data_IF_304466645831
#
_entry.id   IF_304466645831
#
_cell.length_a   1.000
_cell.length_b   1.000
_cell.length_c   1.000
_cell.angle_alpha   90.00
_cell.angle_beta   90.00
_cell.angle_gamma   90.00
#
_symmetry.space_group_name_H-M   'P 1'
#
loop_
_entity.id
_entity.type
_entity.pdbx_description
1 polymer ?
#
# COMPACT_ATOMS: atom_id res chain seq x y z
N UNK A 1 1.14 9.50 20.76
CA UNK A 1 0.12 10.76 20.34
C UNK A 1 0.37 10.89 18.87
N UNK A 2 -0.85 10.86 18.30
CA UNK A 2 -1.33 10.87 17.09
C UNK A 2 -1.01 12.01 16.50
N UNK A 3 0.10 11.87 15.02
CA UNK A 3 0.55 12.90 14.38
C UNK A 3 0.07 14.00 14.02
N UNK A 4 0.08 15.08 13.80
CA UNK A 4 -1.05 16.50 13.49
C UNK A 4 -0.66 16.29 12.19
N UNK A 5 -1.06 15.56 11.34
CA UNK A 5 -1.18 16.30 9.47
C UNK A 5 -2.10 16.79 8.93
N UNK A 6 -2.04 18.00 10.16
CA UNK A 6 -3.39 19.44 9.71
C UNK A 6 -3.48 19.45 8.21
N UNK A 7 -2.46 19.56 7.31
CA UNK A 7 -2.26 20.14 6.18
C UNK A 7 -2.17 19.05 4.75
N UNK A 8 -1.79 17.80 5.42
CA UNK A 8 -2.07 16.63 3.92
C UNK A 8 -3.51 16.13 4.48
N UNK A 9 -4.39 17.09 3.31
CA UNK A 9 -6.05 16.01 3.48
C UNK A 9 -6.11 14.80 3.10
N UNK A 10 -5.26 14.40 2.03
CA UNK A 10 -5.23 13.09 1.60
C UNK A 10 -4.63 11.93 2.58
N UNK A 11 -3.92 11.70 2.98
CA UNK A 11 -3.59 11.35 4.17
C UNK A 11 -4.27 11.06 5.32
N UNK A 12 -4.41 12.15 6.11
CA UNK A 12 -5.86 12.35 6.57
C UNK A 12 -7.04 11.54 6.36
N UNK A 13 -7.50 11.43 5.43
CA UNK A 13 -8.65 10.92 5.11
C UNK A 13 -8.32 9.39 4.70
N UNK A 14 -7.16 8.64 4.17
CA UNK A 14 -6.79 7.18 4.12
C UNK A 14 -6.45 6.70 6.07
N UNK A 15 -6.09 7.45 6.73
CA UNK A 15 -5.74 7.23 8.23
C UNK A 15 -7.71 7.56 9.06
N UNK A 16 -8.57 7.77 8.61
CA UNK A 16 -9.76 7.66 8.99
C UNK A 16 -10.66 5.98 8.67
N UNK A 17 -9.66 5.06 7.89
CA UNK A 17 -9.96 3.99 7.42
C UNK A 17 -10.00 3.39 8.96
N UNK A 18 -9.01 3.78 9.69
CA UNK A 18 -9.20 3.29 11.13
C UNK A 18 -10.02 3.26 12.45
N UNK A 19 -10.75 4.31 11.98
CA UNK A 19 -12.29 4.77 12.98
C UNK A 19 -12.55 3.84 13.61
N UNK A 20 -12.66 3.23 14.73
CA UNK A 20 -13.60 2.23 15.24
C UNK A 20 -15.20 2.14 15.24
N UNK A 21 -15.78 2.97 14.17
CA UNK A 21 -17.19 3.51 14.44
C UNK A 21 -17.65 3.62 12.74
N UNK A 22 -16.84 2.73 12.07
CA UNK A 22 -16.96 2.46 10.44
C UNK A 22 -18.66 2.05 10.14
N UNK A 23 -19.36 2.10 10.96
CA UNK A 23 -21.13 1.48 10.52
C UNK A 23 -21.39 2.62 9.35
N UNK A 24 -22.76 1.48 9.13
CA UNK A 24 -23.78 2.62 8.23
C UNK A 24 -24.04 4.01 8.95
N UNK A 25 -23.95 4.94 8.10
CA UNK A 25 -24.81 6.17 8.96
C UNK A 25 -23.87 7.32 9.49
N UNK A 26 -22.56 6.00 10.18
CA UNK A 26 -21.18 7.34 10.53
C UNK A 26 -20.90 8.45 9.83
N UNK A 27 -20.77 9.29 10.43
CA UNK A 27 -20.78 10.86 9.72
C UNK A 27 -18.73 10.88 10.16
N UNK A 28 -18.01 10.51 8.81
CA UNK A 28 -16.25 10.26 8.89
C UNK A 28 -15.98 11.67 8.59
N UNK A 29 -15.42 12.27 9.40
CA UNK A 29 -14.06 13.12 9.96
C UNK A 29 -12.71 13.38 9.92
N UNK A 30 -12.39 13.78 8.88
CA UNK A 30 -10.76 14.00 9.16
C UNK A 30 -10.12 14.04 10.74
N UNK A 31 -9.11 14.34 11.32
CA UNK A 31 -8.36 14.46 12.18
C UNK A 31 -8.71 16.19 12.83
N UNK A 32 -8.57 16.87 11.40
CA UNK A 32 -8.43 18.48 11.48
C UNK A 32 -9.58 18.55 11.64
N UNK A 33 -11.20 17.72 11.85
CA UNK A 33 -12.41 18.09 12.08
C UNK A 33 -13.10 18.55 10.34
N UNK A 34 -12.61 18.12 9.18
CA UNK A 34 -13.50 18.23 7.78
C UNK A 34 -14.23 16.70 7.79
N UNK A 35 -15.30 17.38 7.46
CA UNK A 35 -15.99 16.23 7.03
C UNK A 35 -16.11 16.07 5.82
N UNK A 36 -16.04 14.07 5.40
CA UNK A 36 -15.55 13.64 4.49
C UNK A 36 -16.85 13.44 3.71
N UNK A 37 -17.52 12.66 4.52
CA UNK A 37 -18.96 12.17 4.37
C UNK A 37 -19.85 11.67 5.17
N UNK A 38 -20.80 10.71 4.59
CA UNK A 38 -21.25 9.59 5.36
C UNK A 38 -20.89 8.25 5.04
N UNK A 39 -21.05 7.42 6.00
CA UNK A 39 -20.56 5.68 5.10
C UNK A 39 -22.20 5.39 4.77
N UNK A 40 -22.18 4.79 3.83
CA UNK A 40 -23.25 4.23 2.76
C UNK A 40 -23.16 2.86 2.49
N UNK A 41 -21.91 2.23 2.34
CA UNK A 41 -21.70 0.63 2.12
C UNK A 41 -20.70 0.48 3.33
N UNK A 42 -21.27 -0.99 3.77
CA UNK A 42 -20.07 -1.19 4.79
C UNK A 42 -19.60 -2.66 4.24
N UNK A 43 -18.46 -3.17 4.17
CA UNK A 43 -18.03 -4.39 3.73
C UNK A 43 -16.88 -5.30 4.65
N UNK A 44 -17.31 -5.73 5.99
CA UNK A 44 -16.64 -5.79 6.96
C UNK A 44 -16.60 -7.24 7.52
N UNK A 45 -15.79 -8.50 6.36
CA UNK A 45 -15.55 -9.61 6.60
C UNK A 45 -14.48 -10.29 7.45
N UNK A 46 -14.59 -10.03 8.28
CA UNK A 46 -13.05 -10.34 9.25
C UNK A 46 -12.69 -11.40 10.23
N UNK A 47 -14.75 -12.49 9.83
CA UNK A 47 -14.74 -14.13 10.06
C UNK A 47 -14.52 -14.48 9.11
N UNK A 48 -14.63 -13.68 7.27
CA UNK A 48 -14.78 -14.99 6.34
C UNK A 48 -13.11 -14.50 5.37
N UNK A 49 -13.35 -13.62 4.44
CA UNK A 49 -12.16 -13.41 3.40
C UNK A 49 -11.21 -12.45 4.18
N UNK A 50 -11.73 -11.32 5.10
CA UNK A 50 -10.58 -10.15 5.84
C UNK A 50 -11.14 -9.52 5.10
N UNK A 51 -11.84 -8.38 4.11
CA UNK A 51 -12.47 -7.51 3.77
C UNK A 51 -12.86 -6.23 4.67
N UNK A 52 -12.19 -5.45 4.45
CA UNK A 52 -12.91 -4.15 5.38
C UNK A 52 -12.66 -2.80 4.67
N UNK A 53 -14.03 -2.96 3.94
CA UNK A 53 -14.29 -2.11 2.76
C UNK A 53 -15.16 -0.66 3.00
N UNK A 54 -14.91 0.40 2.89
CA UNK A 54 -16.39 1.50 3.30
C UNK A 54 -16.62 2.32 1.93
N UNK A 55 -18.19 2.78 1.56
CA UNK A 55 -18.09 3.72 1.10
C UNK A 55 -18.47 4.62 1.76
N UNK A 56 -18.10 6.22 1.33
CA UNK A 56 -18.68 7.56 2.36
C UNK A 56 -19.07 8.37 0.91
N UNK A 57 -20.27 8.62 1.34
CA UNK A 57 -20.64 9.81 0.56
C UNK A 57 -20.95 11.13 1.12
N UNK A 58 -21.03 12.26 0.36
CA UNK A 58 -21.02 13.52 1.00
C UNK A 58 -22.78 14.16 1.28
N UNK A 59 -23.67 13.32 0.64
CA UNK A 59 -25.27 13.37 1.35
C UNK A 59 -25.42 11.92 1.32
N UNK A 60 -26.11 11.42 2.39
CA UNK A 60 -26.78 9.93 2.62
C UNK A 60 -28.06 10.30 2.23
N UNK A 61 -28.49 10.99 1.81
CA UNK A 61 -30.08 11.31 1.14
C UNK A 61 -30.15 11.27 -0.09
N UNK A 62 -29.09 11.60 -0.77
CA UNK A 62 -28.82 11.95 -2.30
C UNK A 62 -29.28 10.82 -3.13
N UNK A 63 -30.15 10.22 -3.66
CA UNK A 63 -30.29 9.34 -4.66
C UNK A 63 -28.82 8.92 -5.31
N UNK A 64 -28.62 7.66 -5.09
CA UNK A 64 -27.81 6.80 -5.80
C UNK A 64 -27.33 7.23 -7.20
N UNK A 65 -27.88 7.24 -8.32
CA UNK A 65 -28.01 7.87 -9.71
C UNK A 65 -27.64 9.07 -9.90
N UNK A 66 -27.41 9.98 -9.06
CA UNK A 66 -27.40 11.39 -8.45
C UNK A 66 -25.73 12.08 -7.87
N UNK A 67 -25.61 10.95 -6.68
CA UNK A 67 -23.89 11.01 -6.28
C UNK A 67 -23.04 10.90 -7.52
N UNK A 68 -22.53 12.06 -7.32
CA UNK A 68 -21.37 12.31 -8.16
C UNK A 68 -20.07 12.25 -7.98
N UNK A 69 -19.89 11.32 -6.64
CA UNK A 69 -18.44 11.47 -6.22
C UNK A 69 -18.37 10.34 -4.74
N UNK A 70 -18.04 9.37 -4.69
CA UNK A 70 -17.66 8.17 -3.38
C UNK A 70 -16.40 8.24 -3.56
N UNK A 71 -16.16 8.23 -1.78
CA UNK A 71 -14.60 8.31 -1.09
C UNK A 71 -14.98 6.89 -1.15
N UNK A 72 -13.92 5.59 -1.32
CA UNK A 72 -13.75 4.84 -1.32
C UNK A 72 -12.57 3.62 -0.23
N UNK A 73 -12.73 3.74 1.08
CA UNK A 73 -11.49 3.91 2.02
C UNK A 73 -11.43 2.26 2.12
N UNK A 74 -10.09 1.07 2.26
CA UNK A 74 -9.95 0.25 2.34
C UNK A 74 -8.89 0.23 3.46
N UNK A 75 -9.41 -0.42 4.58
CA UNK A 75 -8.79 -1.02 5.59
C UNK A 75 -7.80 -1.41 5.93
N UNK A 76 -6.59 -1.27 6.34
CA UNK A 76 -5.74 -1.94 7.11
C UNK A 76 -5.88 -3.37 7.91
N UNK A 77 -4.79 -4.70 8.16
CA UNK A 77 -5.51 -5.37 8.85
C UNK A 77 -5.73 -5.48 10.54
N UNK A 78 -5.10 -4.06 11.26
CA UNK A 78 -5.50 -3.58 12.57
C UNK A 78 -5.26 -1.93 12.79
N UNK A 79 -6.46 -1.65 13.72
CA UNK A 79 -6.81 -0.37 14.13
C UNK A 79 -5.65 0.15 15.05
N UNK A 80 -5.14 1.22 15.06
CA UNK A 80 -4.01 2.17 15.97
C UNK A 80 -4.50 1.29 17.72
N UNK A 81 -5.58 0.97 18.12
CA UNK A 81 -6.05 0.69 18.98
C UNK A 81 -5.42 -0.52 19.77
N UNK A 82 -5.05 -1.89 18.88
CA UNK A 82 -4.93 -2.99 18.93
C UNK A 82 -3.20 -2.91 18.35
N UNK A 83 -2.92 -2.15 18.09
CA UNK A 83 -1.35 -2.19 17.09
C UNK A 83 -0.51 -1.61 18.63
N UNK A 84 -0.83 -1.43 19.99
CA UNK A 84 -0.43 -1.05 20.83
C UNK A 84 0.43 -1.59 21.95
N UNK A 85 -0.90 -2.62 21.70
CA UNK A 85 -0.92 -3.78 23.09
C UNK A 85 0.09 -4.86 22.50
N UNK A 86 0.71 -4.96 21.09
CA UNK A 86 1.10 -6.40 21.00
C UNK A 86 2.10 -5.68 19.52
N UNK A 87 3.17 -6.02 19.90
CA UNK A 87 4.49 -5.58 18.41
C UNK A 87 4.55 -7.20 18.27
N UNK A 88 4.44 -8.38 18.89
CA UNK A 88 5.06 -9.61 18.55
C UNK A 88 3.37 -10.35 17.84
N UNK A 89 1.85 -9.92 18.44
CA UNK A 89 0.93 -10.11 17.75
C UNK A 89 0.65 -9.69 16.13
N UNK A 90 1.08 -8.44 16.15
CA UNK A 90 1.00 -7.97 14.55
C UNK A 90 1.91 -8.68 13.36
N UNK A 91 3.33 -9.27 13.93
CA UNK A 91 4.41 -10.00 13.31
C UNK A 91 3.26 -11.27 12.99
N UNK A 92 2.86 -11.86 14.17
CA UNK A 92 1.67 -12.93 13.89
C UNK A 92 0.45 -13.01 13.31
N UNK A 93 -0.26 -12.05 12.91
CA UNK A 93 -1.48 -11.74 12.27
C UNK A 93 -0.87 -11.22 10.56
N UNK A 94 0.10 -10.38 10.49
CA UNK A 94 0.75 -10.29 9.64
C UNK A 94 1.57 -11.94 8.67
N UNK A 95 2.28 -12.38 9.65
CA UNK A 95 2.19 -13.63 8.98
C UNK A 95 1.45 -14.65 8.71
N UNK A 96 0.15 -14.82 9.92
CA UNK A 96 -0.69 -16.05 9.01
C UNK A 96 -1.64 -15.34 8.19
N UNK A 97 -1.50 -14.07 8.05
CA UNK A 97 -3.09 -13.66 6.67
C UNK A 97 -2.06 -12.74 5.70
N UNK A 98 -1.41 -11.78 6.21
CA UNK A 98 -0.46 -11.36 4.91
C UNK A 98 1.04 -11.84 4.66
N UNK A 99 1.46 -13.00 5.49
CA UNK A 99 2.75 -13.81 4.68
C UNK A 99 2.54 -13.90 3.51
N UNK A 100 1.68 -14.98 2.93
CA UNK A 100 0.79 -15.65 2.19
C UNK A 100 1.02 -14.63 0.85
N UNK A 101 0.51 -13.28 0.86
CA UNK A 101 0.97 -12.43 -0.21
C UNK A 101 2.32 -11.67 0.09
N UNK A 102 2.64 -11.65 0.63
CA UNK A 102 4.09 -11.16 0.84
C UNK A 102 4.86 -12.15 0.32
N UNK A 103 5.02 -13.24 0.53
CA UNK A 103 5.93 -14.81 0.03
C UNK A 103 5.59 -14.81 -1.48
N UNK A 104 4.15 -14.62 -1.48
CA UNK A 104 3.83 -14.60 -3.38
C UNK A 104 4.43 -13.53 -4.13
N UNK A 105 3.90 -12.40 -3.61
CA UNK A 105 4.91 -11.05 -4.56
C UNK A 105 6.47 -11.08 -4.44
N UNK A 106 7.45 -11.79 -3.01
CA UNK A 106 8.46 -11.99 -3.03
C UNK A 106 8.94 -13.28 -4.04
N UNK A 107 8.02 -14.42 -4.38
CA UNK A 107 8.27 -15.05 -5.00
C UNK A 107 7.85 -15.26 -6.81
N UNK A 108 7.63 -13.74 -7.03
CA UNK A 108 7.28 -13.65 -8.03
C UNK A 108 8.27 -13.32 -8.75
N UNK A 109 9.01 -13.71 -10.02
CA UNK A 109 9.52 -13.16 -11.54
C UNK A 109 8.46 -13.88 -12.63
N UNK A 110 7.76 -14.80 -12.32
CA UNK A 110 7.54 -15.34 -14.25
C UNK A 110 6.07 -14.45 -14.59
N UNK A 111 6.04 -13.03 -15.39
CA UNK A 111 5.19 -12.62 -15.92
C UNK A 111 3.83 -13.58 -16.31
N UNK A 112 4.67 -15.05 -16.73
CA UNK A 112 2.72 -15.94 -17.57
C UNK A 112 1.95 -16.49 -16.18
N UNK A 113 2.59 -16.09 -14.68
CA UNK A 113 1.76 -16.56 -13.66
C UNK A 113 0.56 -16.29 -13.51
N UNK A 114 -0.33 -17.33 -13.57
CA UNK A 114 -1.72 -17.40 -13.05
C UNK A 114 -2.35 -16.88 -12.02
N UNK A 115 -3.12 -15.93 -11.71
CA UNK A 115 -4.04 -15.56 -10.73
C UNK A 115 -3.46 -16.25 -9.15
N UNK A 116 -2.60 -15.40 -8.18
CA UNK A 116 -2.48 -15.66 -6.82
C UNK A 116 -2.96 -15.10 -6.00
N UNK A 117 -4.05 -14.24 -6.24
CA UNK A 117 -4.83 -13.49 -5.63
C UNK A 117 -5.39 -14.15 -4.21
N UNK A 118 -5.40 -13.67 -2.90
CA UNK A 118 -6.03 -14.34 -1.89
C UNK A 118 -7.62 -13.79 -1.87
N UNK A 119 -8.40 -14.72 -1.32
CA UNK A 119 -9.91 -14.24 -1.11
C UNK A 119 -10.12 -12.90 -0.71
N UNK A 120 -9.30 -12.35 0.04
CA UNK A 120 -9.68 -11.33 0.69
C UNK A 120 -8.96 -9.64 -0.51
N UNK A 121 -8.21 -10.39 -1.20
CA UNK A 121 -7.76 -9.13 -2.51
C UNK A 121 -8.99 -9.13 -3.56
N UNK A 122 -9.79 -10.72 -3.62
CA UNK A 122 -11.11 -10.90 -4.64
C UNK A 122 -11.97 -10.48 -3.72
N UNK A 123 -12.43 -10.14 -2.53
CA UNK A 123 -13.50 -9.59 -2.13
C UNK A 123 -13.48 -8.24 -2.02
N UNK A 124 -12.14 -7.51 -1.62
CA UNK A 124 -12.16 -6.44 -1.96
C UNK A 124 -12.94 -5.78 -3.35
N UNK A 125 -11.84 -6.60 -4.16
CA UNK A 125 -12.46 -6.39 -5.39
C UNK A 125 -14.28 -6.56 -5.87
N UNK A 126 -14.76 -7.41 -5.56
CA UNK A 126 -16.32 -7.49 -6.01
C UNK A 126 -16.54 -6.07 -4.85
N UNK A 127 -16.52 -5.84 -3.29
CA UNK A 127 -16.46 -4.68 -2.98
C UNK A 127 -16.59 -3.31 -3.74
N UNK A 128 -15.66 -3.13 -4.55
CA UNK A 128 -15.36 -1.84 -5.16
C UNK A 128 -16.27 -1.88 -5.91
N UNK A 129 -16.33 -3.13 -7.11
CA UNK A 129 -17.37 -2.91 -8.45
C UNK A 129 -18.82 -2.87 -7.71
N UNK A 130 -19.46 -3.54 -6.48
CA UNK A 130 -20.67 -3.46 -5.94
C UNK A 130 -20.50 -1.99 -5.93
N UNK A 131 -20.07 -1.41 -5.33
CA UNK A 131 -20.00 0.00 -4.73
C UNK A 131 -20.18 1.32 -6.39
N UNK A 132 -19.56 1.07 -6.98
CA UNK A 132 -19.82 1.34 -8.40
C UNK A 132 -21.01 1.22 -9.09
N UNK A 133 -21.55 -0.41 -8.90
CA UNK A 133 -22.87 -0.43 -9.45
C UNK A 133 -23.76 0.45 -8.73
N UNK A 134 -24.19 0.43 -7.43
CA UNK A 134 -25.15 1.57 -6.59
C UNK A 134 -24.39 2.57 -6.87
N UNK A 135 -23.55 3.28 -7.35
CA UNK A 135 -23.59 4.61 -7.78
C UNK A 135 -22.89 5.01 -9.23
N UNK A 136 -24.00 4.68 -9.60
CA UNK A 136 -23.61 4.26 -11.70
C UNK A 136 -22.50 5.63 -12.51
N UNK A 137 -22.73 6.93 -11.82
CA UNK A 137 -22.41 8.28 -12.29
C UNK A 137 -21.62 8.70 -11.47
N UNK A 138 -21.21 8.19 -10.21
CA UNK A 138 -19.83 8.81 -9.38
C UNK A 138 -18.66 8.60 -10.05
N UNK A 139 -17.81 9.88 -9.52
CA UNK A 139 -16.37 9.31 -9.54
C UNK A 139 -16.28 8.99 -8.57
N UNK A 140 -14.86 7.99 -8.36
CA UNK A 140 -14.56 7.40 -7.32
C UNK A 140 -13.52 7.88 -6.67
N UNK A 141 -12.87 8.11 -5.37
CA UNK A 141 -11.74 8.76 -4.93
C UNK A 141 -11.77 7.16 -4.42
N UNK A 142 -10.47 6.44 -4.24
CA UNK A 142 -9.83 5.33 -3.50
C UNK A 142 -8.77 5.57 -2.22
N UNK A 143 -8.92 5.08 -1.09
CA UNK A 143 -7.36 5.56 -0.07
C UNK A 143 -7.46 4.33 0.37
N UNK A 144 -6.20 4.13 0.96
CA UNK A 144 -6.16 2.57 1.91
C UNK A 144 -4.36 2.51 2.46
N UNK A 145 -4.10 1.89 3.66
CA UNK A 145 -2.76 2.23 4.38
C UNK A 145 -2.61 0.74 4.24
N UNK A 146 -1.28 0.30 4.58
CA UNK A 146 -0.92 -1.22 4.80
C UNK A 146 -1.61 -2.13 3.49
N UNK A 147 -2.38 -3.13 4.21
CA UNK A 147 -3.06 -4.25 3.88
C UNK A 147 -4.05 -3.60 3.25
N UNK A 148 -4.94 -2.58 3.50
CA UNK A 148 -6.18 -1.43 2.38
C UNK A 148 -5.18 -0.85 1.47
N UNK A 149 -3.91 -0.59 1.33
CA UNK A 149 -3.07 -0.27 0.18
C UNK A 149 -3.11 -1.68 -0.79
N UNK A 150 -2.84 -2.51 -0.47
CA UNK A 150 -2.82 -4.05 -1.58
C UNK A 150 -4.46 -4.06 -2.19
N UNK A 151 -5.16 -4.48 -1.61
CA UNK A 151 -6.72 -4.57 -1.18
C UNK A 151 -7.21 -3.37 -2.47
N UNK A 152 -7.18 -2.39 -2.00
CA UNK A 152 -7.35 -0.95 -3.46
C UNK A 152 -6.55 -1.26 -4.81
N UNK A 153 -5.30 -1.80 -4.64
CA UNK A 153 -4.33 -1.60 -5.56
C UNK A 153 -4.94 -2.68 -6.60
N UNK A 154 -5.02 -4.00 -6.09
CA UNK A 154 -5.86 -5.42 -6.37
C UNK A 154 -7.79 -4.87 -7.09
N UNK A 155 -8.26 -4.01 -6.05
CA UNK A 155 -9.86 -3.77 -6.47
C UNK A 155 -9.70 -2.94 -8.04
N UNK A 156 -8.59 -1.96 -8.23
CA UNK A 156 -8.46 -1.08 -9.56
C UNK A 156 -8.19 -1.61 -10.25
N UNK A 157 -7.15 -2.69 -10.14
CA UNK A 157 -6.60 -3.71 -11.51
C UNK A 157 -7.94 -5.03 -11.89
N UNK A 158 -8.32 -5.30 -11.26
CA UNK A 158 -9.58 -5.62 -11.28
C UNK A 158 -11.36 -5.69 -11.94
N UNK A 159 -11.10 -3.65 -12.29
CA UNK A 159 -11.65 -3.14 -13.05
C UNK A 159 -12.12 -3.79 -14.06
N UNK A 160 -12.99 -2.89 -14.75
CA UNK A 160 -13.21 -3.50 -16.45
C UNK A 160 -13.20 -1.70 -16.91
N UNK A 161 -12.28 -1.75 -18.61
CA UNK A 161 -11.63 -0.44 -19.04
C UNK A 161 -12.94 0.85 -19.39
N UNK A 162 -14.47 0.32 -18.50
CA UNK A 162 -15.38 1.59 -18.48
C UNK A 162 -15.05 1.64 -17.38
N UNK A 163 -15.37 1.08 -16.20
CA UNK A 163 -15.23 1.25 -14.56
C UNK A 163 -14.00 2.15 -14.15
N UNK A 164 -12.87 1.38 -14.70
CA UNK A 164 -11.66 2.04 -14.42
C UNK A 164 -11.27 3.37 -14.94
N UNK A 165 -11.95 4.12 -15.77
CA UNK A 165 -12.27 5.56 -16.41
C UNK A 165 -12.97 6.33 -15.17
N UNK A 166 -13.60 5.79 -14.18
CA UNK A 166 -14.50 6.14 -13.27
C UNK A 166 -13.60 6.51 -12.03
N UNK A 167 -12.63 6.26 -11.92
CA UNK A 167 -11.21 6.29 -10.73
C UNK A 167 -11.03 7.41 -10.85
N UNK A 168 -11.02 8.48 -10.01
CA UNK A 168 -10.75 10.09 -10.25
C UNK A 168 -9.27 10.32 -9.65
N UNK A 169 -9.12 9.68 -8.20
CA UNK A 169 -8.08 9.95 -7.51
C UNK A 169 -7.65 8.46 -6.78
N UNK A 170 -6.51 7.98 -6.48
CA UNK A 170 -6.62 7.22 -5.60
C UNK A 170 -5.00 7.27 -4.51
N UNK A 171 -5.12 7.39 -3.41
CA UNK A 171 -4.15 7.40 -2.51
C UNK A 171 -3.69 6.44 -1.93
N UNK A 172 -2.88 5.67 -2.23
CA UNK A 172 -2.21 4.50 -0.98
C UNK A 172 -0.55 4.42 -0.12
N UNK A 173 -1.02 4.10 0.89
CA UNK A 173 0.09 4.46 1.92
C UNK A 173 0.79 3.22 2.25
N UNK A 174 1.99 3.37 2.39
CA UNK A 174 2.44 2.49 3.17
C UNK A 174 2.68 0.63 2.92
N UNK A 175 1.85 0.19 1.85
CA UNK A 175 1.81 -0.88 1.78
C UNK A 175 2.46 -1.46 0.21
N UNK A 176 2.51 -2.75 0.53
CA UNK A 176 3.40 -3.72 -0.40
C UNK A 176 2.94 -3.41 -1.76
N UNK A 177 3.66 -3.34 -2.61
CA UNK A 177 3.54 -3.10 -4.30
C UNK A 177 2.90 -4.18 -4.92
N UNK A 178 2.11 -4.56 -5.65
CA UNK A 178 1.31 -6.36 -6.17
C UNK A 178 1.65 -6.20 -7.18
N UNK A 179 1.84 -5.05 -8.53
CA UNK A 179 2.30 -5.38 -9.45
C UNK A 179 2.72 -6.80 -9.88
N UNK A 180 3.97 -6.91 -8.96
CA UNK A 180 4.15 -8.56 -9.50
C UNK A 180 3.15 -9.92 -9.56
N UNK A 181 2.46 -9.83 -9.01
CA UNK A 181 1.60 -10.95 -8.81
C UNK A 181 0.35 -10.26 -9.60
N UNK A 182 0.06 -9.21 -10.38
CA UNK A 182 -0.61 -9.21 -11.24
C UNK A 182 -0.84 -9.40 -12.77
N UNK A 183 -1.67 -10.45 -13.42
CA UNK A 183 -1.67 -10.69 -14.49
C UNK A 183 -1.39 -9.39 -15.75
N UNK A 184 -0.87 -10.20 -16.77
CA UNK A 184 -0.81 -8.89 -17.96
C UNK A 184 -1.90 -8.25 -18.34
N UNK A 185 -3.24 -8.39 -17.70
CA UNK A 185 -4.45 -7.76 -18.63
C UNK A 185 -4.78 -6.47 -16.94
N UNK A 186 -4.55 -7.63 -15.52
CA UNK A 186 -4.64 -6.16 -14.88
C UNK A 186 -3.63 -5.34 -14.76
N UNK A 187 -2.83 -5.57 -15.40
CA UNK A 187 -1.15 -4.70 -15.48
C UNK A 187 -1.70 -3.57 -15.93
N UNK A 188 -2.34 -4.16 -17.60
CA UNK A 188 -2.96 -3.00 -18.63
C UNK A 188 -4.21 -2.06 -17.94
N UNK A 189 -4.52 -2.51 -16.72
CA UNK A 189 -5.84 -1.86 -16.49
C UNK A 189 -5.14 -0.74 -15.53
N UNK A 190 -4.06 -0.86 -14.27
CA UNK A 190 -3.73 0.01 -13.55
C UNK A 190 -2.83 0.89 -14.27
N UNK A 191 -2.07 0.16 -15.65
CA UNK A 191 -1.20 1.78 -15.98
C UNK A 191 -1.90 2.80 -17.36
N UNK A 192 -3.13 2.12 -17.22
CA UNK A 192 -3.90 2.99 -17.80
C UNK A 192 -4.46 4.25 -17.31
N UNK A 193 -4.29 4.15 -15.74
CA UNK A 193 -4.72 4.76 -14.75
C UNK A 193 -3.53 5.47 -13.75
N UNK A 194 -2.56 4.72 -14.09
CA UNK A 194 -1.26 5.21 -13.16
C UNK A 194 -1.03 6.34 -13.04
N UNK A 195 -0.92 7.76 -13.75
CA UNK A 195 -1.01 8.75 -13.03
C UNK A 195 -2.14 9.63 -12.30
N UNK A 196 -3.25 8.99 -11.90
CA UNK A 196 -4.30 8.77 -11.02
C UNK A 196 -4.07 7.91 -9.48
N UNK A 197 -2.96 7.66 -9.15
CA UNK A 197 -2.63 6.45 -8.53
C UNK A 197 -1.39 6.93 -8.17
N UNK A 198 -1.58 7.87 -6.66
CA UNK A 198 -0.57 8.36 -5.83
C UNK A 198 -0.11 7.23 -4.69
N UNK A 199 1.09 6.53 -4.78
CA UNK A 199 1.39 5.68 -4.01
C UNK A 199 2.92 5.90 -3.56
N UNK A 200 2.39 6.50 -1.84
CA UNK A 200 3.45 6.66 -0.73
C UNK A 200 4.14 5.59 -0.15
N UNK A 201 5.54 5.38 -0.14
CA UNK A 201 6.29 4.33 0.22
C UNK A 201 7.31 5.22 0.85
N UNK A 202 7.28 4.22 2.23
CA UNK A 202 8.41 5.14 3.44
C UNK A 202 9.31 4.15 3.14
N UNK A 203 10.71 4.61 2.78
CA UNK A 203 11.96 3.42 2.88
C UNK A 203 12.37 3.05 4.04
N UNK A 204 11.75 3.94 4.66
CA UNK A 204 12.55 3.15 6.46
C UNK A 204 11.31 2.15 7.04
N UNK A 205 9.84 1.85 6.35
CA UNK A 205 9.36 1.30 6.11
C UNK A 205 9.69 -0.13 5.83
N UNK A 206 9.40 -1.87 6.60
CA UNK A 206 9.89 -2.60 5.35
C UNK A 206 8.45 -3.50 4.82
N UNK A 207 7.53 -3.28 5.48
CA UNK A 207 6.70 -3.37 4.90
C UNK A 207 6.17 -2.84 3.42
N UNK A 208 6.29 -1.11 3.26
CA UNK A 208 5.97 -0.54 2.08
C UNK A 208 7.23 -0.87 0.95
N UNK A 209 8.08 -1.47 1.45
CA UNK A 209 9.28 -2.23 0.38
C UNK A 209 8.60 -3.52 -0.13
N UNK A 210 8.00 -4.10 0.28
CA UNK A 210 7.86 -5.32 -0.28
C UNK A 210 7.20 -5.41 -1.41
N UNK A 211 7.78 -6.21 -2.45
CA UNK A 211 7.39 -6.13 -4.07
C UNK A 211 7.46 -4.87 -4.64
N UNK A 212 8.31 -3.76 -4.13
CA UNK A 212 8.92 -2.60 -4.94
C UNK A 212 10.76 -3.12 -5.40
N UNK A 213 10.40 -3.32 -6.37
CA UNK A 213 11.99 -3.38 -7.26
C UNK A 213 12.65 -2.18 -7.91
N UNK A 214 14.08 -1.92 -7.08
CA UNK A 214 14.97 -1.18 -7.41
C UNK A 214 15.76 -1.68 -8.49
N UNK A 215 15.60 -2.21 -9.30
CA UNK A 215 16.73 -3.13 -10.44
C UNK A 215 16.50 -2.60 -11.51
N UNK A 216 16.85 -2.20 -12.56
CA UNK A 216 17.02 -1.65 -14.10
C UNK A 216 16.53 -2.80 -14.49
N UNK A 217 15.57 -2.88 -14.77
CA UNK A 217 14.38 -3.78 -15.30
C UNK A 217 13.35 -4.26 -15.02
N UNK A 218 13.00 -3.73 -13.85
CA UNK A 218 11.90 -3.53 -12.76
C UNK A 218 10.66 -3.72 -13.99
N UNK A 219 9.75 -4.98 -12.84
CA UNK A 219 8.32 -5.01 -14.02
C UNK A 219 7.31 -3.85 -13.68
N UNK A 220 7.91 -2.95 -12.66
CA UNK A 220 6.91 -1.76 -12.46
C UNK A 220 6.43 -1.52 -11.45
N UNK A 221 5.47 -0.87 -11.02
CA UNK A 221 4.79 -0.83 -9.71
C UNK A 221 3.26 0.12 -10.19
N UNK A 222 2.75 -0.45 -9.37
CA UNK A 222 1.12 0.08 -9.19
C UNK A 222 0.50 1.39 -8.75
N UNK A 223 0.62 2.86 -9.98
CA UNK A 223 0.90 3.81 -9.76
C UNK A 223 2.18 4.88 -9.85
N UNK A 224 2.42 5.49 -9.17
CA UNK A 224 3.08 6.59 -9.26
C UNK A 224 3.74 6.65 -7.79
N UNK A 225 5.00 5.87 -7.54
CA UNK A 225 5.51 6.19 -6.43
C UNK A 225 6.40 7.39 -5.66
N UNK A 226 5.91 7.69 -4.66
CA UNK A 226 6.34 8.90 -4.10
C UNK A 226 7.36 8.09 -2.83
N UNK A 227 8.46 8.02 -3.26
CA UNK A 227 9.44 7.63 -1.89
C UNK A 227 9.90 8.75 -0.48
N UNK A 228 9.07 8.58 0.36
CA UNK A 228 8.87 9.74 1.42
C UNK A 228 10.75 10.28 2.35
N UNK A 229 10.57 11.26 2.63
CA UNK A 229 11.50 11.61 3.27
C UNK A 229 10.90 11.84 4.75
N UNK A 230 11.33 10.70 5.53
CA UNK A 230 10.58 10.24 6.75
C UNK A 230 12.10 9.77 8.10
N UNK A 231 11.99 10.45 9.31
CA UNK A 231 12.68 10.00 10.14
C UNK A 231 12.85 8.62 10.64
N UNK A 232 13.74 7.92 11.10
CA UNK A 232 13.47 6.77 11.13
C UNK A 232 12.70 6.76 12.68
N UNK A 233 11.65 5.94 12.96
CA UNK A 233 11.17 5.02 13.96
C UNK A 233 11.34 4.19 14.43
N UNK A 234 10.33 3.86 15.29
CA UNK A 234 9.90 2.01 15.67
C UNK A 234 9.44 1.50 14.62
N UNK A 235 9.47 0.36 14.54
CA UNK A 235 8.80 -0.28 13.45
C UNK A 235 7.62 -0.09 13.74
N UNK A 236 6.55 -0.14 14.52
CA UNK A 236 5.29 0.30 14.64
C UNK A 236 5.12 1.76 13.89
N UNK A 237 5.98 2.69 14.43
CA UNK A 237 5.31 4.21 14.25
C UNK A 237 5.78 4.21 12.88
N UNK A 238 6.83 3.86 12.38
CA UNK A 238 7.73 3.73 10.77
C UNK A 238 6.33 3.69 9.65
N UNK A 239 5.50 2.13 10.12
CA UNK A 239 4.59 1.73 9.44
C UNK A 239 3.20 2.69 9.65
N UNK A 240 3.00 3.49 10.49
CA UNK A 240 1.48 4.29 10.57
C UNK A 240 2.10 5.65 10.46
N UNK A 241 2.97 5.56 9.33
CA UNK A 241 3.27 6.85 9.34
C UNK A 241 3.45 7.98 10.14
N UNK A 242 4.18 7.63 11.02
CA UNK A 242 4.80 9.16 12.40
C UNK A 242 5.88 9.32 12.07
N UNK A 243 6.92 8.35 10.90
CA UNK A 243 8.27 8.79 10.80
C UNK A 243 8.02 9.98 9.30
N UNK A 244 6.89 10.22 8.89
CA UNK A 244 6.57 11.27 7.10
C UNK A 244 7.20 12.92 7.84
N UNK A 245 8.11 13.37 7.27
CA UNK A 245 7.87 14.56 7.46
C UNK A 245 7.41 15.56 6.38
N UNK A 246 7.30 16.19 6.79
CA UNK A 246 6.54 17.64 6.27
C UNK A 246 6.90 18.43 6.07
N UNK A 247 6.56 19.26 4.71
CA UNK A 247 7.37 20.32 4.32
C UNK A 247 6.69 21.84 4.88
N UNK A 248 6.41 22.83 4.97
CA UNK A 248 6.56 24.22 5.63
C UNK A 248 5.18 24.02 4.92
N UNK A 249 4.43 23.52 4.45
CA UNK A 249 3.13 23.84 3.68
C UNK A 249 2.64 22.47 4.94
N UNK A 250 2.57 21.80 5.29
CA UNK A 250 2.21 20.64 6.00
C UNK A 250 2.11 19.20 4.93
N UNK A 251 2.61 19.92 3.64
CA UNK A 251 2.50 18.33 2.90
C UNK A 251 3.66 17.53 3.27
N UNK A 252 3.47 16.18 2.78
CA UNK A 252 4.59 15.11 2.93
C UNK A 252 5.67 15.44 2.02
N UNK A 253 6.65 15.80 2.19
CA UNK A 253 8.32 15.65 2.00
C UNK A 253 8.20 14.18 1.26
N UNK A 254 8.88 14.70 -0.24
CA UNK A 254 8.98 13.78 -1.06
C UNK A 254 10.74 13.32 -1.41
N UNK A 255 11.59 12.55 -1.23
CA UNK A 255 13.26 12.49 -1.38
C UNK A 255 12.72 12.65 -3.14
N UNK A 256 13.50 13.81 -2.99
CA UNK A 256 13.77 14.80 -4.40
C UNK A 256 14.79 13.91 -5.27
N UNK A 257 16.10 12.90 -4.97
CA UNK A 257 16.80 12.83 -5.37
C UNK A 257 17.26 11.04 -5.54
N UNK A 258 16.56 10.50 -6.64
CA UNK A 258 16.50 9.14 -7.23
C UNK A 258 17.34 8.25 -6.91
N UNK A 259 18.93 8.90 -6.72
CA UNK A 259 19.96 7.94 -6.94
C UNK A 259 19.84 8.24 -5.11
N UNK A 260 20.10 8.51 -3.94
CA UNK A 260 19.90 8.62 -3.09
C UNK A 260 18.48 7.68 -2.18
N UNK A 261 17.67 7.82 -3.05
CA UNK A 261 16.95 6.76 -2.50
C UNK A 261 17.09 5.50 -3.27
N UNK A 262 17.77 5.18 -4.38
CA UNK A 262 18.51 3.65 -5.11
C UNK A 262 18.79 3.38 -3.65
N UNK A 263 20.23 4.15 -3.29
CA UNK A 263 21.00 3.73 -2.54
C UNK A 263 20.58 3.55 -1.50
N UNK A 264 19.95 3.93 -0.43
CA UNK A 264 19.12 3.69 0.82
C UNK A 264 18.25 2.49 0.60
N UNK A 265 17.94 2.62 -0.59
CA UNK A 265 16.61 1.51 -0.76
C UNK A 265 17.74 -0.48 -0.90
N UNK A 266 18.76 0.22 -1.54
CA UNK A 266 19.48 -1.40 -1.40
C UNK A 266 19.67 -1.90 -0.49
N UNK A 267 20.37 -0.67 0.55
CA UNK A 267 20.62 -1.15 1.93
C UNK A 267 19.38 -1.78 2.98
N UNK A 268 18.46 -0.83 3.06
CA UNK A 268 17.15 -1.47 3.65
C UNK A 268 16.44 -2.63 3.25
N UNK A 269 16.41 -2.85 1.67
CA UNK A 269 15.98 -3.85 0.95
C UNK A 269 16.92 -5.57 1.82
N UNK A 270 17.89 -5.19 1.68
CA UNK A 270 19.05 -6.13 2.71
C UNK A 270 17.93 -6.26 3.66
N UNK A 271 18.27 -5.78 4.57
CA UNK A 271 17.68 -5.79 6.03
C UNK A 271 16.70 -6.15 5.88
N UNK A 272 15.49 -5.39 5.13
CA UNK A 272 14.28 -5.75 5.21
C UNK A 272 13.95 -7.21 4.80
N UNK A 273 14.43 -7.73 3.56
CA UNK A 273 14.64 -9.07 3.49
C UNK A 273 15.16 -9.77 3.82
N UNK A 274 16.24 -9.99 4.39
CA UNK A 274 16.35 -10.92 5.66
C UNK A 274 15.65 -10.75 6.90
N UNK A 275 14.76 -10.22 7.51
CA UNK A 275 13.84 -9.75 8.47
C UNK A 275 12.28 -10.50 8.05
N UNK A 276 12.14 -10.72 7.15
CA UNK A 276 11.34 -10.88 6.18
C UNK A 276 11.13 -11.98 5.94
N UNK A 277 12.36 -12.96 5.34
CA UNK A 277 13.29 -14.14 5.36
C UNK A 277 12.73 -14.82 6.48
N UNK A 278 12.96 -14.13 7.44
CA UNK A 278 13.80 -15.08 8.70
C UNK A 278 11.76 -15.26 9.38
N UNK A 279 11.41 -13.71 9.49
CA UNK A 279 9.59 -14.29 9.73
C UNK A 279 8.63 -15.19 9.03
N UNK A 280 8.88 -14.87 7.34
CA UNK A 280 8.20 -16.11 6.55
C UNK A 280 8.51 -17.59 6.94
N UNK A 281 10.39 -17.78 7.75
CA UNK A 281 10.51 -19.50 7.98
C UNK A 281 9.89 -19.77 8.90
N UNK A 282 8.96 -19.16 9.78
CA UNK A 282 8.62 -19.55 10.90
C UNK A 282 7.23 -20.55 10.31
N UNK A 283 6.52 -19.78 9.15
CA UNK A 283 5.28 -20.74 8.41
C UNK A 283 6.37 -21.96 7.62
N UNK A 284 7.46 -21.78 7.19
CA UNK A 284 7.66 -23.34 6.63
C UNK A 284 7.48 -22.63 4.80
N UNK A 285 9.29 -22.97 4.48
CA UNK A 285 9.08 -23.12 2.97
C UNK A 285 9.75 -24.53 2.26
N UNK A 286 9.19 -24.40 0.95
CA UNK A 286 9.73 -25.26 0.59
C UNK A 286 11.20 -25.15 -0.25
N UNK A 287 11.51 -26.37 -0.79
CA UNK A 287 13.42 -25.93 -0.75
C UNK A 287 12.96 -25.18 -2.09
N UNK A 288 12.81 -25.26 -2.81
CA UNK A 288 12.17 -24.36 -3.84
C UNK A 288 12.16 -22.79 -4.13
N UNK A 289 11.04 -22.86 -2.92
CA UNK A 289 11.33 -21.28 -2.62
C UNK A 289 12.27 -20.68 -1.94
N UNK A 290 12.89 -21.77 -0.76
CA UNK A 290 14.15 -21.02 0.00
C UNK A 290 15.50 -20.86 -1.31
N UNK A 291 15.20 -21.83 -1.89
CA UNK A 291 16.56 -21.43 -3.47
C UNK A 291 16.33 -20.16 -3.84
N UNK A 292 15.34 -19.72 -3.85
CA UNK A 292 14.57 -18.59 -4.58
C UNK A 292 14.86 -17.58 -3.82
N UNK A 293 14.59 -17.53 -2.92
CA UNK A 293 15.01 -16.47 -1.66
C UNK A 293 16.27 -16.27 -1.31
N UNK A 294 16.95 -17.05 -1.47
CA UNK A 294 18.30 -17.54 -1.52
C UNK A 294 19.04 -16.35 -2.65
N UNK A 295 18.88 -16.59 -3.92
CA UNK A 295 19.20 -16.15 -5.13
C UNK A 295 18.87 -14.91 -5.19
N UNK A 296 17.58 -14.00 -4.57
CA UNK A 296 16.86 -12.96 -4.73
C UNK A 296 18.20 -12.37 -3.54
N UNK A 297 18.32 -12.29 -2.50
CA UNK A 297 18.99 -11.95 -1.14
C UNK A 297 20.51 -12.11 -1.92
N UNK A 298 21.07 -13.15 -2.70
CA UNK A 298 22.36 -12.71 -3.46
C UNK A 298 22.61 -11.54 -4.40
N UNK A 299 21.35 -12.04 -5.36
CA UNK A 299 21.21 -10.66 -6.04
C UNK A 299 21.11 -9.05 -5.57
N UNK A 300 20.35 -8.63 -5.03
CA UNK A 300 20.37 -7.40 -3.56
C UNK A 300 21.90 -7.26 -3.16
N UNK A 301 22.71 -8.44 -2.58
CA UNK A 301 24.17 -8.57 -1.68
C UNK A 301 24.74 -7.29 -3.43
N UNK A 302 24.92 -8.50 -4.37
CA UNK A 302 25.58 -7.83 -5.43
C UNK A 302 25.75 -6.51 -5.67
N UNK A 303 24.36 -6.21 -6.20
CA UNK A 303 23.98 -5.14 -6.72
C UNK A 303 24.30 -3.92 -6.02
N UNK A 304 24.36 -3.86 -4.17
CA UNK A 304 24.79 -3.40 -3.08
C UNK A 304 26.66 -2.98 -3.36
N UNK A 305 27.24 -4.56 -3.37
CA UNK A 305 28.34 -4.68 -3.60
C UNK A 305 29.07 -3.71 -4.87
N UNK A 306 27.63 -4.06 -5.95
CA UNK A 306 28.47 -2.63 -7.33
C UNK A 306 28.12 -1.50 -6.83
N UNK A 307 27.77 -0.84 -6.54
CA UNK A 307 27.22 0.56 -5.54
C UNK A 307 28.35 1.19 -4.53
N UNK A 308 28.45 0.33 -4.26
CA UNK A 308 30.01 0.28 -2.55
C UNK A 308 31.22 0.19 -3.60
N UNK A 309 31.52 -0.05 -5.47
CA UNK A 309 32.12 -0.04 -6.07
C UNK A 309 32.97 1.83 -6.22
N UNK A 310 34.01 1.81 -6.86
CA UNK A 310 34.87 3.54 -7.10
C UNK A 310 34.12 4.39 -7.81
N UNK A 311 32.67 3.53 -9.00
CA UNK A 311 31.87 4.60 -9.14
C UNK A 311 30.82 4.70 -8.24
N UNK A 312 30.34 3.50 -7.46
CA UNK A 312 29.38 4.02 -6.40
C UNK A 312 29.79 5.04 -5.63
N UNK A 313 31.08 5.01 -5.11
CA UNK A 313 31.10 5.77 -3.66
C UNK A 313 31.54 7.47 -4.27
N UNK A 314 31.83 7.12 -5.79
CA UNK A 314 31.51 8.49 -6.25
C UNK A 314 30.55 9.45 -6.17
N UNK A 315 29.39 7.97 -7.20
CA UNK A 315 27.85 8.71 -6.89
C UNK A 315 27.47 9.02 -5.43
N UNK A 316 27.48 8.21 -4.44
CA UNK A 316 27.07 8.30 -3.12
C UNK A 316 27.74 9.64 -2.35
N UNK A 317 29.16 9.98 -3.07
CA UNK A 317 30.31 11.22 -2.61
C UNK A 317 29.26 12.36 -3.19
N UNK A 318 29.08 12.36 -4.47
CA UNK A 318 27.92 13.46 -5.17
C UNK A 318 27.05 13.80 -4.65
N UNK A 319 25.88 12.73 -3.92
CA UNK A 319 25.17 13.01 -2.82
C UNK A 319 25.09 13.94 -1.77
N UNK A 320 25.98 13.28 -0.91
CA UNK A 320 26.23 14.18 0.38
C UNK A 320 27.26 15.41 0.42
N UNK A 321 27.57 15.97 -0.93
CA UNK A 321 27.87 17.14 -0.97
C UNK A 321 26.96 18.33 -1.44
#
# INVERSE_FOLDING_TARGET
MIKDYVNDKNLQIAMTEYDSEMDLDHVVKTQSGDQIGTVTQVYNNTTGAGEQVYAVVKNPNEKADKVQEVTVLFRGSTGPDHFWEETADFWNDWAENDAVIAKRIMLQKDPSYQDKSTEQLKASARALKDIMEKYPNAKINVYGHSLGSMDAQYSMASLQTDQVKRIQQAYIYNGPDIYRILSPEQRKVVDSIKTRIHNYADPDDPISMVGRDMVKGSIGSVGLVYYVDSTKEDFVNQHMTYGYQLDKNGKIKILSNTSTVIYNDYLLQMDNYTLLKEKLSEGGYTKEEQLFLDSEQAGIAAASISLMSTEGKSIIKSIRD
#
